data_IF_088174024177
#
_entry.id   IF_088174024177
#
_cell.length_a   1.000
_cell.length_b   1.000
_cell.length_c   1.000
_cell.angle_alpha   90.00
_cell.angle_beta   90.00
_cell.angle_gamma   90.00
#
_symmetry.space_group_name_H-M   'P 1'
#
loop_
_entity.id
_entity.type
_entity.pdbx_description
1 polymer ?
#
# COMPACT_ATOMS: atom_id res chain seq x y z
N UNK A 1 4.63 34.43 28.49
CA UNK A 1 3.52 34.42 28.99
C UNK A 1 2.24 34.93 28.62
N UNK A 2 1.55 34.29 28.60
CA UNK A 2 -0.27 33.93 28.91
C UNK A 2 -0.62 32.66 28.53
N UNK A 3 -1.42 32.40 29.51
CA UNK A 3 -1.91 31.11 29.82
C UNK A 3 -2.79 30.72 29.54
N UNK A 4 -4.34 30.54 29.42
CA UNK A 4 -5.47 30.23 29.64
C UNK A 4 -5.84 28.89 28.63
N UNK A 5 -6.29 27.48 29.45
CA UNK A 5 -6.56 27.13 30.17
C UNK A 5 -8.30 26.98 29.60
N UNK A 6 -8.32 25.25 29.63
CA UNK A 6 -9.48 24.31 29.51
C UNK A 6 -11.16 24.28 29.33
N UNK A 7 -11.31 23.72 28.56
CA UNK A 7 -12.80 23.22 28.59
C UNK A 7 -12.61 21.87 28.11
N UNK A 8 -12.96 20.80 29.09
CA UNK A 8 -13.50 19.93 29.61
C UNK A 8 -15.36 19.36 28.32
N UNK A 9 -14.85 18.48 27.77
CA UNK A 9 -16.66 17.85 27.70
C UNK A 9 -15.94 16.56 27.82
N UNK A 10 -16.81 16.27 28.93
CA UNK A 10 -17.24 14.68 29.58
C UNK A 10 -18.32 14.02 28.93
N UNK A 11 -18.33 12.38 28.76
CA UNK A 11 -18.96 11.91 27.89
C UNK A 11 -20.40 11.78 29.23
N UNK A 12 -21.55 11.42 28.47
CA UNK A 12 -22.25 10.80 29.49
C UNK A 12 -22.57 9.29 28.59
N UNK A 13 -22.04 8.17 29.73
CA UNK A 13 -22.67 6.90 29.58
C UNK A 13 -24.17 6.76 29.83
N UNK A 14 -25.04 5.77 28.64
CA UNK A 14 -26.03 5.38 29.32
C UNK A 14 -27.56 5.46 29.45
N UNK A 15 -28.58 5.42 29.22
CA UNK A 15 -29.76 4.32 29.32
C UNK A 15 -31.02 4.49 28.93
N UNK A 16 -31.61 3.26 28.66
CA UNK A 16 -33.00 3.16 28.64
C UNK A 16 -34.04 3.83 27.77
N UNK A 17 -34.81 2.81 26.43
CA UNK A 17 -35.89 2.59 27.19
C UNK A 17 -36.54 1.40 26.68
N UNK A 18 -36.71 0.65 27.35
CA UNK A 18 -37.60 -0.68 26.98
C UNK A 18 -38.96 -0.24 26.97
N UNK A 19 -39.90 -0.75 25.91
CA UNK A 19 -41.32 -1.14 26.66
C UNK A 19 -42.05 -2.47 25.16
N UNK A 20 -42.46 -3.26 25.74
CA UNK A 20 -42.71 -4.54 25.68
C UNK A 20 -44.29 -4.54 24.35
N UNK A 21 -44.14 -6.10 24.02
CA UNK A 21 -45.15 -6.39 22.99
C UNK A 21 -45.38 -7.86 22.15
N UNK A 22 -45.60 -8.69 22.90
CA UNK A 22 -46.25 -9.98 23.22
C UNK A 22 -45.76 -11.23 22.04
N UNK A 23 -45.47 -12.79 22.53
CA UNK A 23 -44.88 -13.78 21.73
C UNK A 23 -46.10 -14.03 20.32
N UNK A 24 -45.47 -14.19 19.27
CA UNK A 24 -45.90 -14.67 18.46
C UNK A 24 -44.85 -15.30 18.08
N UNK A 25 -45.30 -17.00 18.09
CA UNK A 25 -44.99 -18.04 17.86
C UNK A 25 -44.80 -18.87 16.34
N UNK A 26 -43.75 -17.97 15.77
CA UNK A 26 -43.65 -18.68 14.11
C UNK A 26 -42.32 -19.11 13.80
N UNK A 27 -42.55 -21.10 13.75
CA UNK A 27 -41.67 -21.88 13.34
C UNK A 27 -40.97 -21.21 12.30
N UNK A 28 -39.90 -20.74 12.65
CA UNK A 28 -38.82 -20.62 11.31
C UNK A 28 -38.20 -21.99 11.41
N UNK A 29 -38.51 -22.35 10.40
CA UNK A 29 -37.82 -23.49 9.53
C UNK A 29 -36.42 -23.39 9.74
N UNK A 30 -35.62 -24.30 10.52
CA UNK A 30 -34.24 -23.91 10.30
C UNK A 30 -33.98 -23.95 8.90
N UNK A 31 -33.81 -23.57 8.18
CA UNK A 31 -33.02 -23.23 6.53
C UNK A 31 -31.25 -23.70 7.27
N UNK A 32 -30.58 -24.78 6.28
CA UNK A 32 -29.20 -24.58 6.81
C UNK A 32 -28.97 -23.36 5.95
N UNK A 33 -28.39 -22.36 6.62
CA UNK A 33 -27.80 -21.24 6.01
C UNK A 33 -26.52 -21.86 4.88
N UNK A 34 -27.01 -21.58 3.78
CA UNK A 34 -25.55 -22.00 2.82
C UNK A 34 -24.85 -21.01 3.53
N UNK A 35 -23.59 -21.30 4.05
CA UNK A 35 -22.58 -20.66 4.09
C UNK A 35 -22.08 -19.93 2.67
N UNK A 36 -22.96 -18.65 2.47
CA UNK A 36 -22.22 -17.81 1.61
C UNK A 36 -20.42 -18.01 1.31
N UNK A 37 -19.72 -18.77 1.27
CA UNK A 37 -18.50 -18.58 0.91
C UNK A 37 -17.81 -17.27 0.63
N UNK A 38 -17.65 -16.46 1.59
CA UNK A 38 -17.36 -15.63 1.99
C UNK A 38 -15.81 -15.18 0.80
N UNK A 39 -16.10 -14.59 -0.48
CA UNK A 39 -14.51 -14.37 -1.34
C UNK A 39 -13.25 -14.71 -0.84
N UNK A 40 -13.02 -15.38 -1.07
CA UNK A 40 -11.44 -15.84 -0.43
C UNK A 40 -10.78 -14.15 -0.54
N UNK A 41 -10.56 -13.56 0.38
CA UNK A 41 -9.47 -12.56 -0.11
C UNK A 41 -8.34 -12.85 -1.15
N UNK A 42 -8.75 -12.66 -2.06
CA UNK A 42 -7.56 -12.46 -3.10
C UNK A 42 -6.59 -12.20 -2.04
N UNK A 43 -5.71 -13.23 -2.31
CA UNK A 43 -4.00 -12.82 -1.77
C UNK A 43 -3.21 -11.88 -1.90
N UNK A 44 -2.92 -11.17 -1.44
CA UNK A 44 -2.55 -9.84 -2.01
C UNK A 44 -0.56 -10.36 -1.85
N UNK A 45 -0.24 -10.32 -3.13
CA UNK A 45 0.84 -10.25 -3.89
C UNK A 45 1.78 -9.19 -3.92
N UNK A 46 2.95 -9.33 -3.62
CA UNK A 46 3.84 -8.11 -3.76
C UNK A 46 4.09 -8.03 -5.36
N UNK A 47 4.61 -6.68 -5.26
CA UNK A 47 4.86 -6.39 -6.78
C UNK A 47 6.28 -6.72 -6.85
N UNK A 48 6.44 -7.77 -8.41
CA UNK A 48 7.61 -8.02 -8.58
C UNK A 48 9.01 -7.41 -8.91
N UNK A 49 9.55 -7.19 -8.13
CA UNK A 49 11.38 -6.51 -8.06
C UNK A 49 11.84 -6.47 -9.68
N UNK A 50 12.28 -5.12 -10.16
CA UNK A 50 12.53 -5.10 -11.43
C UNK A 50 13.79 -6.51 -11.39
N UNK A 51 14.07 -6.75 -12.70
CA UNK A 51 15.04 -7.26 -12.83
C UNK A 51 16.44 -6.54 -13.09
N UNK A 52 17.78 -6.76 -12.93
CA UNK A 52 18.55 -6.08 -13.14
C UNK A 52 19.23 -5.87 -14.40
N UNK A 53 19.19 -4.74 -14.58
CA UNK A 53 19.46 -4.92 -16.52
C UNK A 53 21.26 -5.72 -16.48
N UNK A 54 21.35 -7.06 -17.07
CA UNK A 54 22.01 -7.55 -17.49
C UNK A 54 23.34 -6.84 -18.71
N UNK A 55 24.37 -6.46 -18.09
CA UNK A 55 25.40 -5.58 -18.67
C UNK A 55 25.32 -4.14 -18.15
N UNK A 56 26.36 -3.43 -19.24
CA UNK A 56 26.44 -1.67 -18.58
C UNK A 56 25.57 -1.18 -19.54
N UNK A 57 24.74 0.20 -18.65
CA UNK A 57 23.88 0.92 -19.39
C UNK A 57 24.61 1.83 -19.92
N UNK A 58 24.97 1.50 -21.25
CA UNK A 58 25.99 2.70 -22.05
C UNK A 58 25.13 4.00 -22.56
N UNK A 59 23.44 3.93 -22.25
CA UNK A 59 22.92 5.45 -23.67
C UNK A 59 21.85 5.62 -22.14
N UNK A 60 21.71 6.71 -22.62
CA UNK A 60 20.66 7.47 -21.93
C UNK A 60 19.03 6.90 -22.20
N UNK A 61 18.77 6.49 -23.38
CA UNK A 61 17.68 5.80 -23.33
C UNK A 61 17.72 4.19 -22.93
N UNK A 62 19.00 3.88 -22.16
CA UNK A 62 18.55 2.71 -21.54
C UNK A 62 18.70 3.11 -20.32
N UNK A 63 19.36 3.66 -19.92
CA UNK A 63 19.08 4.43 -18.18
C UNK A 63 17.67 4.73 -18.20
N UNK A 64 17.23 5.45 -19.00
CA UNK A 64 15.60 6.14 -19.12
C UNK A 64 14.89 4.52 -19.16
N UNK A 65 15.05 3.95 -19.68
CA UNK A 65 13.99 2.67 -19.65
C UNK A 65 14.28 2.08 -18.60
N UNK A 66 15.52 1.68 -18.22
CA UNK A 66 15.86 1.09 -17.13
C UNK A 66 15.13 2.08 -15.60
N UNK A 67 15.46 3.04 -15.67
CA UNK A 67 14.23 4.29 -14.71
C UNK A 67 12.58 3.55 -14.35
N UNK A 68 12.51 3.35 -16.03
CA UNK A 68 11.19 3.90 -16.18
C UNK A 68 10.29 2.73 -15.58
N UNK A 69 10.73 1.20 -15.67
CA UNK A 69 10.36 -0.07 -15.26
C UNK A 69 10.56 -0.21 -13.63
N UNK A 70 11.49 0.63 -13.64
CA UNK A 70 11.39 1.18 -11.27
C UNK A 70 10.15 2.01 -11.13
N UNK A 71 10.16 3.04 -11.59
CA UNK A 71 8.78 3.97 -11.40
C UNK A 71 7.78 3.23 -11.27
N UNK A 72 7.55 2.09 -12.41
CA UNK A 72 5.92 1.30 -12.72
C UNK A 72 5.86 0.27 -10.90
N UNK A 73 7.21 -0.07 -10.76
CA UNK A 73 7.70 -1.12 -9.48
C UNK A 73 6.97 -0.21 -8.30
N UNK A 74 7.57 1.15 -8.46
CA UNK A 74 7.33 2.42 -6.88
C UNK A 74 5.71 2.60 -7.12
N UNK A 75 4.93 2.71 -8.40
CA UNK A 75 3.21 2.86 -8.42
C UNK A 75 2.91 1.05 -8.18
N UNK A 76 3.00 0.05 -8.24
CA UNK A 76 2.27 -0.82 -7.86
C UNK A 76 2.84 -1.16 -6.38
N UNK A 77 4.10 -0.93 -5.79
CA UNK A 77 4.37 -0.72 -4.87
C UNK A 77 3.39 0.12 -3.53
N UNK A 78 2.84 1.53 -4.08
CA UNK A 78 2.36 2.21 -3.55
C UNK A 78 0.89 1.77 -3.30
N UNK A 79 -0.04 1.11 -4.24
CA UNK A 79 -1.02 0.29 -4.58
C UNK A 79 -1.07 -1.24 -3.61
N UNK A 80 0.02 -2.20 -3.40
CA UNK A 80 0.04 -2.82 -2.35
C UNK A 80 0.44 -2.16 -1.29
N UNK A 81 0.71 -1.71 -0.48
CA UNK A 81 1.39 -0.64 0.75
C UNK A 81 -0.30 -0.42 1.39
N UNK A 82 -0.97 0.42 0.54
CA UNK A 82 -2.33 0.85 0.52
C UNK A 82 -3.69 0.02 0.78
N UNK A 83 -3.16 -1.36 -0.03
CA UNK A 83 -4.12 -2.36 0.31
C UNK A 83 -3.42 -3.49 1.84
N UNK A 84 -2.26 -3.51 1.90
CA UNK A 84 -2.08 -4.67 3.06
C UNK A 84 -1.96 -2.93 4.34
N UNK A 85 -2.25 -2.26 4.19
CA UNK A 85 -2.99 -1.15 5.57
C UNK A 85 -3.82 -1.54 5.77
N UNK A 86 -4.85 -1.99 4.79
CA UNK A 86 -6.26 -2.54 5.36
C UNK A 86 -6.30 -4.25 6.12
N UNK A 87 -7.21 -4.32 6.73
CA UNK A 87 -7.14 -5.32 7.55
C UNK A 87 -6.52 -6.13 8.60
N UNK A 88 -6.56 -7.51 9.08
CA UNK A 88 -5.35 -8.46 9.25
C UNK A 88 -4.60 -9.53 8.48
N UNK A 89 -3.62 -9.57 9.09
CA UNK A 89 -2.84 -10.10 7.69
C UNK A 89 -1.81 -11.59 8.46
N UNK A 90 -1.62 -12.54 7.96
CA UNK A 90 -1.31 -13.90 8.34
C UNK A 90 0.34 -13.77 8.41
N UNK A 91 0.94 -14.55 8.95
CA UNK A 91 2.33 -14.10 9.86
C UNK A 91 3.44 -14.37 8.45
N UNK A 92 2.77 -14.82 7.21
CA UNK A 92 3.82 -15.46 6.40
C UNK A 92 3.45 -14.19 5.33
N UNK A 93 2.25 -13.14 5.43
CA UNK A 93 1.79 -11.83 4.65
C UNK A 93 2.49 -10.88 5.08
N UNK A 94 3.33 -11.43 6.35
CA UNK A 94 3.75 -9.97 7.31
C UNK A 94 5.08 -9.72 6.54
N UNK A 95 5.24 -11.54 6.77
CA UNK A 95 7.06 -11.66 6.53
C UNK A 95 7.14 -11.52 4.77
N UNK A 96 6.11 -11.50 3.90
CA UNK A 96 6.25 -10.92 2.24
C UNK A 96 6.05 -9.36 2.94
N UNK A 97 5.72 -8.43 2.89
CA UNK A 97 5.23 -7.42 3.50
C UNK A 97 6.99 -6.91 4.17
N UNK A 98 7.52 -7.21 5.19
CA UNK A 98 9.13 -6.63 5.52
C UNK A 98 9.61 -7.19 4.25
N UNK A 99 9.74 -7.73 3.56
CA UNK A 99 10.54 -8.33 2.54
C UNK A 99 10.39 -7.11 1.13
N UNK A 100 8.93 -7.27 1.11
CA UNK A 100 8.55 -5.90 -0.42
C UNK A 100 9.18 -4.65 0.32
N UNK A 101 9.57 -4.30 1.51
CA UNK A 101 9.80 -2.77 2.30
C UNK A 101 11.25 -2.64 2.33
N UNK A 102 11.81 -3.94 2.39
CA UNK A 102 13.26 -4.26 2.17
C UNK A 102 13.83 -3.82 0.80
N UNK A 103 13.22 -4.15 0.22
CA UNK A 103 13.59 -4.26 -1.56
C UNK A 103 12.87 -3.16 -2.36
N UNK A 104 11.65 -2.42 -1.94
CA UNK A 104 11.69 -1.26 -2.15
C UNK A 104 12.57 -0.06 -1.75
N UNK A 105 13.16 0.05 -0.57
CA UNK A 105 13.93 1.09 -0.39
C UNK A 105 15.64 0.77 -1.35
N UNK A 106 15.56 -0.55 -0.77
CA UNK A 106 16.91 -0.72 -2.04
C UNK A 106 16.66 -0.37 -3.63
N UNK A 107 15.91 -0.64 -3.83
CA UNK A 107 15.03 0.27 -5.34
C UNK A 107 15.22 1.48 -5.49
N UNK A 108 14.97 2.19 -4.44
CA UNK A 108 14.67 3.70 -4.23
C UNK A 108 16.18 3.84 -4.42
N UNK A 109 16.90 3.68 -4.08
CA UNK A 109 18.21 4.15 -4.04
C UNK A 109 19.17 3.87 -5.43
N UNK A 110 18.43 2.60 -6.02
CA UNK A 110 19.17 2.73 -7.12
C UNK A 110 18.56 3.70 -8.01
N UNK A 111 17.19 3.46 -8.23
CA UNK A 111 16.01 4.45 -9.14
C UNK A 111 16.99 6.37 -9.13
N UNK A 112 17.18 6.96 -7.20
CA UNK A 112 18.14 8.01 -7.68
C UNK A 112 18.76 8.31 -7.89
N UNK A 113 19.98 6.98 -7.92
CA UNK A 113 21.44 7.27 -8.73
C UNK A 113 20.95 7.15 -9.96
N UNK A 114 20.56 6.18 -10.60
CA UNK A 114 19.76 6.17 -12.06
C UNK A 114 18.90 7.78 -12.63
N UNK A 115 18.10 8.04 -11.70
CA UNK A 115 17.97 10.12 -12.16
C UNK A 115 18.92 10.81 -12.11
N UNK A 116 20.09 10.66 -11.11
CA UNK A 116 20.91 12.04 -11.06
C UNK A 116 22.13 11.10 -12.51
N UNK A 117 22.32 10.12 -12.93
CA UNK A 117 23.20 9.43 -14.05
C UNK A 117 22.19 10.57 -15.03
N UNK A 118 21.15 10.06 -15.34
CA UNK A 118 20.40 10.62 -16.64
C UNK A 118 20.47 12.19 -16.75
N UNK A 119 20.11 12.92 -15.89
CA UNK A 119 20.38 14.18 -15.15
C UNK A 119 21.39 14.80 -15.99
N UNK A 120 22.70 14.25 -15.25
CA UNK A 120 24.19 14.70 -16.00
C UNK A 120 24.04 14.41 -17.41
N UNK A 121 23.67 13.75 -17.81
CA UNK A 121 23.15 13.36 -19.47
C UNK A 121 22.73 14.29 -20.23
N UNK A 122 21.51 14.12 -19.81
CA UNK A 122 20.34 15.68 -20.19
C UNK A 122 20.96 16.91 -20.37
N UNK A 123 22.23 17.52 -18.95
CA UNK A 123 22.42 18.61 -19.12
C UNK A 123 23.46 18.24 -20.06
N UNK A 124 24.60 17.28 -20.02
CA UNK A 124 25.75 17.87 -21.45
C UNK A 124 25.12 17.78 -22.62
N UNK A 125 23.90 17.14 -22.73
CA UNK A 125 23.66 17.04 -24.40
C UNK A 125 22.48 18.70 -24.54
N UNK A 126 22.19 19.14 -23.66
CA UNK A 126 21.35 20.41 -23.53
C UNK A 126 22.35 21.62 -23.56
N UNK A 127 23.35 21.75 -23.52
CA UNK A 127 24.94 22.32 -23.72
C UNK A 127 25.65 22.28 -24.96
N UNK A 128 24.65 21.31 -25.65
CA UNK A 128 25.67 21.40 -27.32
C UNK A 128 24.51 22.43 -28.29
N UNK A 129 23.81 22.73 -27.92
CA UNK A 129 22.62 23.95 -28.37
C UNK A 129 23.06 25.72 -27.50
N UNK A 130 24.38 26.16 -28.17
CA UNK A 130 24.99 27.46 -28.55
C UNK A 130 26.08 27.68 -29.23
#
# INVERSE_FOLDING_TARGET
>A
MITILSLLLAAPLASAAELPGMPGSAVVVSTPAAQVEAPKPALLLPPKVPARPKGTLDTAGEVARDLAIRVEYFENGQSYYRAYTKGSHSPEENKAFVQFLEDYEAELGIARRTHAILGVWLDKKSAIKD
#
